data_IF_600803660820
#
_entry.id   IF_600803660820
#
_cell.length_a   1.000
_cell.length_b   1.000
_cell.length_c   1.000
_cell.angle_alpha   90.00
_cell.angle_beta   90.00
_cell.angle_gamma   90.00
#
_symmetry.space_group_name_H-M   'P 1'
#
loop_
_entity.id
_entity.type
_entity.pdbx_description
1 polymer ?
#
# COMPACT_ATOMS: atom_id res chain seq x y z
N UNK A 1 12.04 -17.31 -18.64
CA UNK A 1 13.17 -16.23 -17.79
C UNK A 1 12.98 -15.01 -16.96
N UNK A 2 12.84 -14.05 -18.57
CA UNK A 2 12.30 -12.65 -18.62
C UNK A 2 11.13 -12.46 -18.06
N UNK A 3 10.25 -12.62 -18.51
CA UNK A 3 8.88 -12.43 -17.45
C UNK A 3 8.58 -12.73 -16.12
N UNK A 4 9.18 -13.39 -15.61
CA UNK A 4 9.77 -14.14 -14.35
C UNK A 4 10.81 -12.65 -13.61
N UNK A 5 11.58 -12.24 -13.95
CA UNK A 5 12.35 -11.24 -13.58
C UNK A 5 11.95 -10.46 -13.78
N UNK A 6 11.09 -9.62 -14.96
CA UNK A 6 10.24 -8.12 -14.87
C UNK A 6 9.06 -8.60 -14.38
N UNK A 7 8.44 -9.25 -13.78
CA UNK A 7 7.77 -9.23 -12.84
C UNK A 7 8.07 -9.13 -11.13
N UNK A 8 9.44 -9.59 -10.67
CA UNK A 8 9.87 -9.64 -9.64
C UNK A 8 10.61 -7.96 -9.73
N UNK A 9 10.69 -7.29 -11.00
CA UNK A 9 11.03 -5.89 -10.50
C UNK A 9 9.73 -4.87 -10.39
N UNK A 10 8.90 -5.40 -11.03
CA UNK A 10 7.82 -4.36 -10.87
C UNK A 10 7.65 -4.46 -9.40
N UNK A 11 7.41 -5.92 -8.71
CA UNK A 11 6.83 -6.14 -7.58
C UNK A 11 7.73 -5.17 -6.53
N UNK A 12 9.28 -5.03 -7.24
CA UNK A 12 10.18 -4.29 -5.85
C UNK A 12 10.22 -2.56 -6.67
N UNK A 13 9.79 -2.34 -7.87
CA UNK A 13 9.40 -0.56 -7.65
C UNK A 13 8.18 -1.05 -6.95
N UNK A 14 7.36 -1.48 -6.54
CA UNK A 14 5.70 -0.79 -6.45
C UNK A 14 6.21 -1.00 -4.63
N UNK A 15 6.97 -2.05 -4.32
CA UNK A 15 7.29 -1.82 -3.05
C UNK A 15 8.04 -0.18 -2.77
N UNK A 16 9.55 -0.05 -3.50
CA UNK A 16 10.14 0.74 -3.51
C UNK A 16 8.81 2.72 -3.29
N UNK A 17 8.05 2.49 -4.18
CA UNK A 17 7.37 3.49 -4.10
C UNK A 17 6.12 3.53 -2.85
N UNK A 18 5.89 2.71 -2.64
CA UNK A 18 5.14 2.73 -1.17
C UNK A 18 6.18 3.14 0.14
N UNK A 19 7.31 2.62 -0.14
CA UNK A 19 8.28 2.65 0.76
C UNK A 19 8.32 4.22 1.15
N UNK A 20 9.09 5.57 -0.03
CA UNK A 20 9.05 6.36 -0.26
C UNK A 20 8.08 7.85 -0.15
N UNK A 21 6.70 7.31 -0.05
CA UNK A 21 5.35 7.69 0.35
C UNK A 21 5.05 7.44 1.77
N UNK A 22 5.36 6.56 2.40
CA UNK A 22 5.39 6.31 3.87
C UNK A 22 5.90 6.64 4.71
N UNK A 23 7.46 7.53 4.10
CA UNK A 23 8.91 7.32 4.56
C UNK A 23 8.89 9.22 4.61
N UNK A 24 7.87 9.52 3.78
CA UNK A 24 7.71 10.96 3.49
C UNK A 24 6.78 11.46 4.52
N UNK A 25 5.73 10.76 4.53
CA UNK A 25 4.45 11.10 5.71
C UNK A 25 5.12 10.98 7.14
N UNK A 26 5.68 10.07 7.45
CA UNK A 26 6.23 10.10 8.90
C UNK A 26 7.12 11.34 8.85
N UNK A 27 8.13 11.92 8.46
CA UNK A 27 8.93 13.11 8.22
C UNK A 27 8.09 14.39 8.06
N UNK A 28 7.19 14.30 7.51
CA UNK A 28 6.23 15.76 7.42
C UNK A 28 5.62 15.46 8.52
N UNK A 29 5.39 14.53 9.32
CA UNK A 29 4.38 14.55 11.31
C UNK A 29 3.34 14.27 10.27
N UNK A 30 2.96 14.06 9.45
CA UNK A 30 1.48 13.01 9.11
C UNK A 30 1.21 12.01 9.50
N UNK A 31 2.01 10.86 9.69
CA UNK A 31 2.15 9.60 10.57
C UNK A 31 2.91 9.44 11.86
N UNK A 32 2.50 8.92 12.44
CA UNK A 32 3.64 8.77 14.05
C UNK A 32 4.55 8.88 13.45
N UNK A 33 5.77 9.14 14.48
CA UNK A 33 7.58 9.11 14.74
C UNK A 33 7.85 7.38 14.43
N UNK A 34 6.83 6.93 15.42
CA UNK A 34 7.36 5.31 15.97
C UNK A 34 6.53 4.51 14.69
N UNK A 35 6.01 4.78 14.01
CA UNK A 35 5.69 3.74 12.70
C UNK A 35 6.71 3.22 12.14
N UNK A 36 6.37 1.87 12.10
CA UNK A 36 7.62 0.88 10.97
C UNK A 36 6.88 0.83 10.36
N UNK A 37 7.90 1.53 9.15
CA UNK A 37 7.85 1.94 7.52
C UNK A 37 7.77 0.43 7.36
N UNK A 38 8.16 -0.50 7.14
CA UNK A 38 8.18 -1.49 6.33
C UNK A 38 6.72 -2.43 6.43
N UNK A 39 6.59 -2.67 7.91
CA UNK A 39 4.96 -2.84 7.98
C UNK A 39 3.91 -2.11 7.98
N UNK A 40 4.25 -0.67 7.64
CA UNK A 40 2.89 0.14 7.40
C UNK A 40 3.14 -0.38 5.56
N UNK A 41 4.25 -0.55 5.04
CA UNK A 41 3.88 -0.59 3.46
C UNK A 41 3.73 -2.26 3.46
N UNK A 42 3.77 -2.80 4.25
CA UNK A 42 3.09 -4.42 3.53
C UNK A 42 1.64 -4.25 4.10
N UNK A 43 1.15 -3.52 5.24
CA UNK A 43 -0.42 -3.02 5.35
C UNK A 43 -1.05 -2.81 4.63
N UNK A 44 -0.55 -1.32 3.80
CA UNK A 44 -1.54 -0.95 2.90
C UNK A 44 -1.56 -1.15 1.41
N UNK A 45 -0.22 -1.43 1.36
CA UNK A 45 -0.05 -2.29 -0.11
C UNK A 45 -0.91 -3.75 -0.08
N UNK A 46 -0.77 -4.64 0.81
CA UNK A 46 -1.39 -5.79 1.26
C UNK A 46 -2.81 -5.56 0.73
N UNK A 47 -3.67 -5.21 2.01
CA UNK A 47 -4.85 -4.15 1.65
C UNK A 47 -4.99 -3.72 0.14
N UNK A 48 -4.25 -3.17 -0.73
CA UNK A 48 -4.81 -2.23 -1.92
C UNK A 48 -5.09 -3.58 -2.62
N UNK A 49 -3.63 -4.48 -2.53
CA UNK A 49 -3.61 -5.64 -3.54
C UNK A 49 -4.81 -6.53 -3.71
N UNK A 50 -5.26 -6.80 -2.52
CA UNK A 50 -5.64 -8.14 -1.92
C UNK A 50 -7.27 -7.31 -2.42
N UNK A 51 -7.72 -6.11 -2.13
CA UNK A 51 -8.99 -5.83 -2.15
C UNK A 51 -8.93 -5.62 -3.90
N UNK A 52 -7.81 -4.91 -4.44
CA UNK A 52 -8.75 -4.64 -6.00
C UNK A 52 -8.25 -5.98 -7.22
N UNK A 53 -7.45 -7.10 -6.08
CA UNK A 53 -8.25 -8.47 -7.30
C UNK A 53 -9.07 -8.97 -6.57
N UNK A 54 -9.49 -9.01 -5.70
CA UNK A 54 -10.80 -9.57 -5.20
C UNK A 54 -12.10 -8.85 -6.23
N UNK A 55 -11.87 -6.84 -5.97
CA UNK A 55 -12.96 -6.90 -6.96
C UNK A 55 -12.90 -6.91 -8.29
N UNK A 56 -11.74 -6.97 -9.11
CA UNK A 56 -11.51 -7.82 -10.32
C UNK A 56 -12.44 -8.78 -10.67
N UNK A 57 -12.35 -10.07 -9.91
CA UNK A 57 -13.49 -11.14 -9.55
C UNK A 57 -14.40 -10.62 -9.48
N UNK A 58 -14.92 -9.92 -8.61
CA UNK A 58 -16.29 -10.03 -8.57
C UNK A 58 -16.75 -9.09 -9.40
N UNK A 59 -16.29 -8.48 -10.46
CA UNK A 59 -17.01 -7.77 -11.55
C UNK A 59 -16.51 -6.48 -11.44
N UNK A 60 -15.60 -5.53 -10.73
CA UNK A 60 -15.59 -4.27 -11.01
C UNK A 60 -14.47 -3.67 -9.72
N UNK A 61 -13.99 -2.23 -9.93
CA UNK A 61 -13.30 -2.18 -8.81
C UNK A 61 -14.28 -0.94 -7.86
N UNK A 62 -14.34 -0.79 -7.01
CA UNK A 62 -15.21 -0.36 -5.84
C UNK A 62 -14.19 0.39 -5.21
N UNK A 63 -13.76 1.62 -5.91
CA UNK A 63 -12.72 2.58 -5.92
C UNK A 63 -13.30 3.61 -3.93
N UNK A 64 -14.46 3.67 -3.63
CA UNK A 64 -14.75 3.98 -2.52
C UNK A 64 -14.65 2.89 -1.61
N UNK A 65 -14.88 1.85 -1.55
CA UNK A 65 -14.52 0.35 -0.82
C UNK A 65 -13.06 0.80 -0.36
N UNK A 66 -12.26 0.76 -1.59
CA UNK A 66 -11.01 0.58 -1.42
C UNK A 66 -10.42 1.99 -0.37
N UNK A 67 -10.91 3.26 -1.01
CA UNK A 67 -10.26 4.43 -0.22
C UNK A 67 -10.88 4.78 1.29
N UNK A 68 -11.73 3.45 1.78
CA UNK A 68 -12.06 3.48 2.75
C UNK A 68 -11.58 2.80 3.80
N UNK A 69 -11.26 1.49 3.23
CA UNK A 69 -10.56 0.63 3.88
C UNK A 69 -8.77 1.21 4.13
N UNK A 70 -8.32 1.86 3.01
CA UNK A 70 -7.00 2.19 2.91
C UNK A 70 -6.86 3.54 3.80
N UNK A 71 -7.65 4.06 4.30
CA UNK A 71 -8.09 5.30 5.42
C UNK A 71 -8.29 5.25 6.56
N UNK A 72 -8.71 3.61 6.95
CA UNK A 72 -8.85 3.47 8.42
C UNK A 72 -7.48 2.91 8.46
N UNK A 73 -6.84 2.30 8.20
CA UNK A 73 -5.23 2.15 8.14
C UNK A 73 -4.59 3.16 8.45
N UNK A 74 -4.65 4.32 7.69
CA UNK A 74 -3.99 5.71 8.03
C UNK A 74 -4.56 6.12 9.30
N UNK A 75 -5.85 6.14 9.99
CA UNK A 75 -6.39 6.82 10.94
C UNK A 75 -5.84 6.02 11.70
N UNK A 76 -5.40 4.73 11.94
CA UNK A 76 -4.76 4.33 13.07
C UNK A 76 -3.22 4.63 13.29
N UNK A 77 -2.61 4.86 12.42
CA UNK A 77 -0.77 5.55 11.97
C UNK A 77 -0.95 7.14 11.80
N UNK A 78 -1.85 7.56 11.92
CA UNK A 78 -2.10 9.57 11.79
C UNK A 78 -1.71 10.04 13.87
N UNK A 79 -0.35 10.81 13.34
CA UNK A 79 -0.12 11.57 14.38
C UNK A 79 -1.62 12.21 14.93
#
# INVERSE_FOLDING_TARGET
PDAKEKLHNLVASDYAYWRAAIQSAVQTGELKKDVDVEEAVVMFRQVYMGLSFEMAFLGGLDTQLLSKHLHAIYSLLKS
#
